data_IF_082280933483
#
_entry.id   IF_082280933483
#
_cell.length_a   1.000
_cell.length_b   1.000
_cell.length_c   1.000
_cell.angle_alpha   90.00
_cell.angle_beta   90.00
_cell.angle_gamma   90.00
#
_symmetry.space_group_name_H-M   'P 1'
#
loop_
_entity.id
_entity.type
_entity.pdbx_description
1 polymer ?
#
# COMPACT_ATOMS: atom_id res chain seq x y z
N UNK A 1 24.76 8.28 -17.45
CA UNK A 1 23.75 8.69 -16.05
C UNK A 1 24.89 8.75 -14.79
N UNK A 2 24.18 9.15 -13.89
CA UNK A 2 24.55 9.04 -12.40
C UNK A 2 23.89 8.68 -11.71
N UNK A 3 24.23 8.00 -10.72
CA UNK A 3 23.54 6.55 -9.72
C UNK A 3 22.28 7.58 -9.20
N UNK A 4 22.79 8.58 -8.59
CA UNK A 4 22.07 9.59 -8.22
C UNK A 4 20.41 9.91 -9.01
N UNK A 5 20.60 10.35 -10.25
CA UNK A 5 19.50 10.75 -11.68
C UNK A 5 18.73 9.02 -11.70
N UNK A 6 19.48 7.99 -11.99
CA UNK A 6 18.96 6.72 -11.91
C UNK A 6 17.73 6.48 -10.42
N UNK A 7 18.29 6.90 -9.05
CA UNK A 7 17.31 6.73 -8.07
C UNK A 7 16.57 7.36 -8.14
N UNK A 8 16.32 8.54 -8.46
CA UNK A 8 15.39 9.80 -8.71
C UNK A 8 14.67 9.45 -9.68
N UNK A 9 14.77 8.65 -10.91
CA UNK A 9 14.07 8.12 -12.07
C UNK A 9 13.11 7.29 -11.40
N UNK A 10 13.79 6.07 -10.43
CA UNK A 10 12.93 5.17 -9.63
C UNK A 10 11.95 5.57 -8.74
N UNK A 11 12.39 6.42 -8.20
CA UNK A 11 11.30 7.47 -7.47
C UNK A 11 10.23 7.61 -7.82
N UNK A 12 10.47 8.73 -9.03
CA UNK A 12 8.92 9.33 -10.05
C UNK A 12 8.42 7.96 -10.04
N UNK A 13 8.98 6.80 -10.77
CA UNK A 13 8.20 5.76 -11.20
C UNK A 13 6.95 5.14 -10.02
N UNK A 14 8.30 4.78 -8.88
CA UNK A 14 6.77 4.89 -7.98
C UNK A 14 6.12 5.37 -7.47
N UNK A 15 6.63 6.71 -7.40
CA UNK A 15 5.41 7.22 -6.83
C UNK A 15 3.92 7.26 -8.03
N UNK A 16 4.48 7.51 -9.26
CA UNK A 16 3.63 7.50 -10.56
C UNK A 16 2.42 6.04 -10.03
N UNK A 17 3.09 5.20 -9.76
CA UNK A 17 2.90 3.22 -9.74
C UNK A 17 1.83 3.56 -8.32
N UNK A 18 2.37 3.79 -7.03
CA UNK A 18 2.00 4.34 -5.95
C UNK A 18 0.59 5.08 -6.06
N UNK A 19 0.64 6.50 -6.46
CA UNK A 19 -0.85 7.08 -6.65
C UNK A 19 -1.70 6.54 -7.46
N UNK A 20 -1.30 5.77 -8.16
CA UNK A 20 -2.46 5.01 -9.58
C UNK A 20 -3.02 3.76 -8.42
N UNK A 21 -2.32 2.69 -8.15
CA UNK A 21 -2.58 1.71 -6.96
C UNK A 21 -3.57 2.62 -5.54
N UNK A 22 -3.39 3.43 -4.69
CA UNK A 22 -3.65 4.26 -4.07
C UNK A 22 -5.41 4.81 -4.44
N UNK A 23 -5.18 5.41 -5.87
CA UNK A 23 -6.46 6.33 -6.21
C UNK A 23 -6.01 7.92 -6.02
N UNK A 24 -4.65 8.13 -5.38
CA UNK A 24 -4.36 9.24 -5.01
C UNK A 24 -4.05 10.52 -6.44
N UNK A 25 -3.94 11.55 -5.63
CA UNK A 25 -3.40 12.64 -7.04
C UNK A 25 -1.65 12.52 -6.92
N UNK A 26 -0.83 12.44 -8.14
CA UNK A 26 0.57 12.25 -7.50
C UNK A 26 0.98 13.23 -7.51
N UNK A 27 0.56 14.32 -6.95
CA UNK A 27 1.31 15.92 -6.29
C UNK A 27 1.20 15.56 -5.32
N UNK A 28 0.07 14.74 -4.51
CA UNK A 28 0.19 14.58 -3.09
C UNK A 28 0.84 13.52 -2.72
N UNK A 29 1.18 12.34 -3.20
CA UNK A 29 2.25 11.17 -3.27
C UNK A 29 3.57 11.64 -3.50
N UNK A 30 4.01 12.72 -4.40
CA UNK A 30 5.14 13.18 -4.72
C UNK A 30 5.71 14.46 -3.63
N UNK A 31 4.45 15.20 -3.05
CA UNK A 31 4.63 16.04 -1.79
C UNK A 31 5.02 15.14 -0.29
N UNK A 32 4.29 14.10 -0.39
CA UNK A 32 4.21 12.85 0.81
C UNK A 32 5.95 12.60 0.69
N UNK A 33 6.24 12.22 -0.54
CA UNK A 33 7.76 11.52 -0.19
C UNK A 33 9.46 12.61 -0.38
N UNK A 34 8.84 13.84 -0.67
CA UNK A 34 9.29 15.28 -0.59
C UNK A 34 9.72 15.33 1.48
N UNK A 35 8.43 15.21 1.59
CA UNK A 35 7.90 15.39 3.14
C UNK A 35 9.13 14.13 3.82
N UNK A 36 9.26 13.16 3.78
CA UNK A 36 9.88 11.70 4.20
C UNK A 36 11.31 12.26 3.65
N UNK A 37 11.82 12.64 3.10
CA UNK A 37 13.53 12.81 2.79
C UNK A 37 13.36 14.24 3.22
N UNK A 38 12.66 15.43 3.99
CA UNK A 38 12.75 16.01 4.64
C UNK A 38 13.71 17.72 3.68
N UNK A 39 12.69 17.25 2.16
CA UNK A 39 13.30 18.05 0.99
C UNK A 39 12.04 19.20 0.84
N UNK A 40 12.25 20.24 0.26
CA UNK A 40 11.35 21.01 -0.89
C UNK A 40 11.00 20.32 -2.08
N UNK A 41 11.94 20.17 -2.88
CA UNK A 41 12.31 19.19 -4.14
C UNK A 41 13.46 18.21 -4.22
N UNK A 42 12.97 16.91 -4.87
CA UNK A 42 13.52 15.90 -4.77
C UNK A 42 14.92 15.97 -5.49
N UNK A 43 15.31 17.15 -6.29
CA UNK A 43 16.42 17.51 -6.75
C UNK A 43 17.50 17.90 -6.06
N UNK A 44 16.90 18.03 -4.60
CA UNK A 44 17.76 18.68 -3.56
C UNK A 44 18.15 17.10 -2.69
N UNK A 45 17.21 16.27 -2.73
CA UNK A 45 17.71 15.07 -1.98
C UNK A 45 18.88 14.87 -2.10
N UNK A 46 19.96 13.69 -1.27
CA UNK A 46 21.03 13.39 -1.56
C UNK A 46 20.55 11.51 -1.75
N UNK A 47 21.66 10.80 -2.23
CA UNK A 47 21.55 9.41 -2.63
C UNK A 47 20.76 8.92 -1.92
N UNK A 48 20.94 8.83 -0.17
CA UNK A 48 20.50 7.73 0.34
C UNK A 48 19.20 8.35 0.67
N UNK A 49 18.45 9.63 1.12
CA UNK A 49 17.21 9.89 1.00
C UNK A 49 16.70 9.38 0.18
N UNK A 50 17.31 9.53 -0.98
CA UNK A 50 16.59 9.11 -2.24
C UNK A 50 16.49 7.11 -1.80
N UNK A 51 16.93 6.31 -1.74
CA UNK A 51 17.33 4.97 -1.26
C UNK A 51 15.83 4.67 -0.24
N UNK A 52 16.07 5.92 0.95
CA UNK A 52 15.01 5.41 2.04
C UNK A 52 13.59 5.71 1.21
N UNK A 53 13.61 6.84 0.60
CA UNK A 53 12.36 6.56 -0.21
C UNK A 53 11.54 5.77 -1.08
N UNK A 54 12.56 5.35 -2.11
CA UNK A 54 12.71 4.16 -2.45
C UNK A 54 11.83 2.79 -1.76
N UNK A 55 12.50 2.66 -0.84
CA UNK A 55 12.27 1.54 0.09
C UNK A 55 11.13 1.36 0.58
N UNK A 56 10.65 2.47 1.19
CA UNK A 56 9.17 3.23 2.11
C UNK A 56 7.88 2.90 0.50
N UNK A 57 8.39 3.32 -0.54
CA UNK A 57 7.35 3.60 -1.99
C UNK A 57 7.40 1.93 -2.01
N UNK A 58 8.13 1.42 -1.94
CA UNK A 58 8.72 -0.21 -2.19
C UNK A 58 7.59 -0.95 -1.06
N UNK A 59 7.59 -0.76 -0.04
CA UNK A 59 7.18 -1.43 1.00
C UNK A 59 5.46 -0.95 1.12
N UNK A 60 5.01 -0.09 0.39
CA UNK A 60 3.96 0.75 0.97
C UNK A 60 3.07 -0.69 -0.35
N UNK A 61 4.10 -0.13 -1.95
CA UNK A 61 3.55 -1.05 -2.79
C UNK A 61 3.42 -2.69 -2.89
N UNK A 62 4.19 -3.31 -2.15
CA UNK A 62 4.08 -4.32 -1.39
C UNK A 62 2.80 -4.62 -0.58
N UNK A 63 2.59 -3.89 0.41
CA UNK A 63 1.53 -3.61 1.22
C UNK A 63 0.05 -3.68 0.52
N UNK A 64 0.11 -3.01 -0.48
CA UNK A 64 -1.08 -2.56 -1.53
C UNK A 64 -1.34 -4.38 -2.03
N UNK A 65 -0.29 -4.46 -2.94
CA UNK A 65 0.06 -5.78 -3.30
C UNK A 65 -0.77 -7.29 -2.89
N UNK A 66 -0.38 -7.10 -1.32
CA UNK A 66 -0.63 -8.01 -0.32
C UNK A 66 -2.18 -7.64 0.18
N UNK A 67 -2.78 -6.49 0.17
CA UNK A 67 -4.24 -6.37 -0.13
C UNK A 67 -5.33 -7.14 -0.94
N UNK A 68 -4.79 -6.41 -1.78
CA UNK A 68 -5.09 -7.23 -3.58
C UNK A 68 -5.34 -8.89 -3.45
N UNK A 69 -4.41 -9.29 -3.25
CA UNK A 69 -4.38 -10.77 -3.38
C UNK A 69 -4.80 -11.81 -2.25
N UNK A 70 -5.20 -10.66 -1.02
CA UNK A 70 -5.92 -11.65 0.25
C UNK A 70 -7.57 -11.93 -0.59
N UNK A 71 -7.42 -13.01 -0.84
CA UNK A 71 -8.98 -13.69 -0.79
C UNK A 71 -9.76 -12.48 0.29
N UNK A 72 -10.83 -12.02 -0.76
CA UNK A 72 -12.37 -11.63 -0.11
C UNK A 72 -12.31 -12.81 0.95
N UNK A 73 -12.45 -12.70 2.22
CA UNK A 73 -13.53 -13.51 3.18
C UNK A 73 -15.01 -13.13 2.83
N UNK A 74 -15.56 -13.67 1.85
CA UNK A 74 -16.72 -13.75 1.90
C UNK A 74 -17.00 -14.85 3.23
N UNK A 75 -17.20 -14.13 4.23
CA UNK A 75 -18.30 -14.11 5.21
C UNK A 75 -19.17 -14.10 4.72
N UNK A 76 -20.12 -14.81 3.54
CA UNK A 76 -21.54 -14.82 3.34
C UNK A 76 -21.46 -16.31 3.51
N UNK A 77 -22.23 -17.11 4.34
CA UNK A 77 -22.68 -18.19 4.24
C UNK A 77 -22.29 -18.63 6.10
N UNK A 78 -23.91 -18.01 6.85
CA UNK A 78 -24.92 -18.88 6.88
C UNK A 78 -24.68 -20.32 6.79
N UNK A 79 -24.61 -20.98 8.01
CA UNK A 79 -25.15 -22.18 8.65
C UNK A 79 -25.84 -21.97 9.40
N UNK A 80 -27.25 -22.31 9.06
CA UNK A 80 -28.03 -22.29 9.72
C UNK A 80 -27.64 -23.44 10.79
N UNK A 81 -27.70 -22.98 12.05
CA UNK A 81 -28.37 -24.12 13.29
C UNK A 81 -29.33 -24.55 13.17
N UNK A 82 -29.57 -25.72 12.56
CA UNK A 82 -30.96 -26.88 12.64
C UNK A 82 -30.52 -27.29 13.59
N UNK A 83 -31.02 -27.10 14.73
CA UNK A 83 -30.41 -27.77 16.50
C UNK A 83 -32.16 -28.99 16.17
N UNK A 84 -31.87 -29.57 15.24
CA UNK A 84 -32.65 -30.45 15.54
C UNK A 84 -31.85 -31.57 17.05
N UNK A 85 -32.23 -30.74 17.99
CA UNK A 85 -31.74 -32.17 19.01
C UNK A 85 -33.33 -32.13 19.80
N UNK A 86 -33.94 -33.34 20.07
CA UNK A 86 -34.73 -33.94 20.96
C UNK A 86 -34.79 -33.33 22.29
N UNK A 87 -36.43 -33.27 22.35
CA UNK A 87 -36.57 -32.97 23.82
C UNK A 87 -38.02 -32.82 23.75
N UNK A 88 -39.13 -33.52 24.01
CA UNK A 88 -40.35 -32.98 24.62
C UNK A 88 -40.13 -33.64 26.04
N UNK A 89 -40.91 -33.09 26.75
CA UNK A 89 -41.80 -32.55 27.58
C UNK A 89 -41.18 -32.14 28.63
N UNK A 90 -41.66 -30.93 29.88
CA UNK A 90 -43.08 -31.54 30.62
C UNK A 90 -44.23 -30.17 30.68
N UNK A 91 -45.18 -30.87 30.50
CA UNK A 91 -46.46 -30.47 31.37
C UNK A 91 -46.85 -28.89 30.63
#
# INVERSE_FOLDING_TARGET
MTAKQSLRSSLNKAAYVLAKETRRHPGSVNRELNDLMGVERRAEATADQLREALEYAGDRLRALNKRQRAPKQKDSTHEEFDFTSGGDPPF
#
